data_IF_682445123038
#
_entry.id   IF_682445123038
#
_cell.length_a   1.000
_cell.length_b   1.000
_cell.length_c   1.000
_cell.angle_alpha   90.00
_cell.angle_beta   90.00
_cell.angle_gamma   90.00
#
_symmetry.space_group_name_H-M   'P 1'
#
loop_
_entity.id
_entity.type
_entity.pdbx_description
1 polymer ?
#
# COMPACT_ATOMS: atom_id res chain seq x y z
N UNK A 1 -26.17 -7.97 1.30
CA UNK A 1 -25.46 -7.85 0.05
C UNK A 1 -24.24 -8.66 0.77
N UNK A 2 -23.29 -9.82 -0.03
CA UNK A 2 -22.47 -10.67 -0.30
C UNK A 2 -21.41 -9.38 0.01
N UNK A 3 -20.07 -9.77 0.84
CA UNK A 3 -18.80 -8.69 0.68
C UNK A 3 -18.67 -9.05 -0.39
N UNK A 4 -18.12 -7.95 -1.34
CA UNK A 4 -17.02 -8.07 -2.28
C UNK A 4 -15.91 -8.72 -2.21
N UNK A 5 -15.30 -8.31 -1.10
CA UNK A 5 -13.92 -8.68 -0.52
C UNK A 5 -14.06 -9.92 0.13
N UNK A 6 -13.30 -10.70 -0.27
CA UNK A 6 -13.95 -12.52 0.47
C UNK A 6 -12.56 -12.78 1.66
N UNK A 7 -11.76 -11.95 2.03
CA UNK A 7 -10.78 -11.96 3.18
C UNK A 7 -10.95 -11.12 4.22
N UNK A 8 -11.77 -11.10 5.39
CA UNK A 8 -11.83 -10.40 6.52
C UNK A 8 -10.66 -9.44 7.23
N UNK A 9 -10.48 -8.41 6.83
CA UNK A 9 -9.24 -7.67 7.43
C UNK A 9 -9.82 -7.13 8.93
N UNK A 10 -10.52 -6.69 9.47
CA UNK A 10 -10.86 -6.83 10.91
C UNK A 10 -10.59 -8.03 11.65
N UNK A 11 -11.06 -9.52 10.94
CA UNK A 11 -11.09 -10.83 11.97
C UNK A 11 -9.29 -11.29 11.83
N UNK A 12 -8.60 -10.43 10.30
CA UNK A 12 -7.35 -11.22 10.36
C UNK A 12 -6.06 -9.79 10.18
N UNK A 13 -6.47 -8.70 10.12
CA UNK A 13 -5.41 -7.61 9.57
C UNK A 13 -5.63 -6.76 10.93
N UNK A 14 -6.56 -6.43 11.25
CA UNK A 14 -6.42 -5.42 12.56
C UNK A 14 -5.72 -5.88 13.87
N UNK A 15 -4.99 -4.94 13.97
CA UNK A 15 -4.12 -4.71 15.54
C UNK A 15 -5.06 -5.06 16.25
N UNK A 16 -4.75 -5.98 17.64
CA UNK A 16 -5.35 -6.07 18.33
C UNK A 16 -6.01 -5.01 19.35
N UNK A 17 -7.17 -4.63 19.82
CA UNK A 17 -7.85 -4.13 20.79
C UNK A 17 -7.59 -4.18 22.25
N UNK A 18 -8.11 -3.86 23.09
CA UNK A 18 -8.68 -4.33 24.58
C UNK A 18 -7.42 -5.25 25.12
N UNK A 19 -6.21 -5.20 24.79
CA UNK A 19 -5.44 -6.59 25.35
C UNK A 19 -5.50 -6.21 26.96
N UNK A 20 -5.54 -7.86 27.92
CA UNK A 20 -5.37 -7.63 29.25
C UNK A 20 -3.80 -8.36 29.32
N UNK A 21 -2.86 -8.58 30.18
CA UNK A 21 -1.99 -8.89 30.18
C UNK A 21 -1.57 -8.72 31.89
N UNK A 22 -0.34 -9.61 32.53
CA UNK A 22 0.15 -9.40 33.84
C UNK A 22 1.28 -8.40 33.52
N UNK A 23 1.32 -7.27 34.70
CA UNK A 23 2.08 -6.89 34.82
C UNK A 23 3.62 -6.88 35.12
N UNK A 24 3.59 -8.02 36.20
CA UNK A 24 4.46 -8.83 36.76
C UNK A 24 5.02 -9.91 35.85
N UNK A 25 6.05 -9.85 34.93
CA UNK A 25 6.61 -10.69 34.48
C UNK A 25 6.24 -10.47 33.38
N UNK A 26 5.88 -9.49 32.39
CA UNK A 26 5.61 -8.87 31.22
C UNK A 26 7.09 -8.27 30.50
N UNK A 27 7.38 -8.05 30.02
CA UNK A 27 9.00 -7.34 29.33
C UNK A 27 8.01 -5.94 28.97
N UNK A 28 9.00 -4.89 29.38
CA UNK A 28 8.86 -3.26 29.23
C UNK A 28 9.04 -3.69 27.45
N UNK A 29 8.17 -3.00 26.56
CA UNK A 29 8.45 -2.68 24.97
C UNK A 29 9.33 -2.21 24.67
N UNK A 30 10.01 -2.47 23.58
CA UNK A 30 11.13 -1.53 23.00
C UNK A 30 10.44 -0.70 21.80
N UNK A 31 11.82 -0.22 21.23
CA UNK A 31 11.53 1.06 20.20
C UNK A 31 10.97 0.15 18.84
N UNK A 32 11.55 -1.66 19.14
CA UNK A 32 11.25 -2.06 17.89
C UNK A 32 9.51 -2.08 17.91
N UNK A 33 9.06 -3.13 19.12
CA UNK A 33 7.73 -3.10 19.20
C UNK A 33 6.71 -2.00 19.03
N UNK A 34 7.27 -0.43 19.74
CA UNK A 34 6.33 0.52 18.87
C UNK A 34 6.45 1.08 17.86
N UNK A 35 7.37 0.72 16.98
CA UNK A 35 7.59 0.72 15.62
C UNK A 35 6.76 -0.08 14.55
N UNK A 36 6.51 -1.57 15.04
CA UNK A 36 6.23 -2.77 15.06
C UNK A 36 4.55 -2.42 14.71
N UNK A 37 4.10 -2.22 16.09
CA UNK A 37 2.51 -1.90 16.14
C UNK A 37 2.23 -0.38 15.37
N UNK A 38 2.92 0.60 15.38
CA UNK A 38 2.66 1.33 14.72
C UNK A 38 2.38 1.18 12.95
N UNK A 39 3.15 0.76 12.54
CA UNK A 39 2.83 0.24 11.08
C UNK A 39 1.87 -0.92 10.76
N UNK A 40 1.67 -1.47 12.06
CA UNK A 40 0.54 -2.15 11.96
C UNK A 40 -0.56 -1.79 11.65
N UNK A 41 -0.50 -0.80 12.31
CA UNK A 41 -1.99 0.33 12.48
C UNK A 41 -1.79 1.08 11.11
N UNK A 42 -1.04 1.92 10.62
CA UNK A 42 -0.91 2.55 9.45
C UNK A 42 -0.88 1.51 8.10
N UNK A 43 -0.67 0.30 8.41
CA UNK A 43 -1.27 -0.29 6.99
C UNK A 43 -2.33 -1.18 6.98
N UNK A 44 -2.80 -1.49 7.87
CA UNK A 44 -4.55 -1.36 8.27
C UNK A 44 -5.47 -0.49 8.26
N UNK A 45 -4.94 0.54 7.95
CA UNK A 45 -5.61 2.31 8.42
C UNK A 45 -5.65 2.42 6.38
N UNK A 46 -4.44 2.11 6.26
CA UNK A 46 -4.46 1.94 4.91
C UNK A 46 -5.21 0.91 3.81
N UNK A 47 -5.29 -0.35 4.45
CA UNK A 47 -6.14 -1.62 3.82
C UNK A 47 -7.37 -0.98 3.28
N UNK A 48 -7.90 -0.73 4.67
CA UNK A 48 -9.52 0.33 5.08
C UNK A 48 -10.04 1.17 4.22
N UNK A 49 -8.97 2.07 4.20
CA UNK A 49 -8.71 3.06 3.29
C UNK A 49 -9.16 2.88 1.85
N UNK A 50 -8.29 1.66 1.33
CA UNK A 50 -8.14 1.17 -0.20
C UNK A 50 -9.47 -0.01 -0.45
N UNK A 51 -10.26 -0.20 0.31
CA UNK A 51 -11.38 -0.96 0.20
C UNK A 51 -12.32 -0.15 0.06
N UNK A 52 -12.36 1.07 1.03
CA UNK A 52 -13.92 1.98 1.04
C UNK A 52 -13.16 2.85 -0.52
N UNK A 53 -12.41 3.17 -0.63
CA UNK A 53 -12.35 3.49 -2.00
C UNK A 53 -13.31 2.93 -3.05
N UNK A 54 -12.87 1.27 -3.04
CA UNK A 54 -13.67 0.56 -4.04
C UNK A 54 -15.10 0.62 -4.12
N UNK A 55 -15.43 0.11 -2.41
CA UNK A 55 -16.96 0.25 -2.07
C UNK A 55 -17.52 1.73 -2.45
N UNK A 56 -17.02 2.80 -2.47
CA UNK A 56 -17.64 4.47 -2.77
C UNK A 56 -17.72 3.99 -4.64
N UNK A 57 -17.00 3.79 -5.10
CA UNK A 57 -16.55 4.00 -6.69
C UNK A 57 -17.75 2.77 -7.41
N UNK A 58 -18.00 1.45 -6.53
CA UNK A 58 -18.94 0.66 -6.72
C UNK A 58 -20.68 1.34 -6.41
N UNK A 59 -21.04 2.14 -5.71
CA UNK A 59 -22.11 2.91 -5.18
C UNK A 59 -22.46 4.09 -6.27
N UNK A 60 -24.03 3.70 -6.17
CA UNK A 60 -24.79 4.13 -7.61
C UNK A 60 -25.14 5.86 -6.71
N UNK A 61 -25.41 5.60 -5.59
CA UNK A 61 -25.87 6.74 -5.35
C UNK A 61 -24.84 8.13 -4.79
N UNK A 62 -25.04 8.91 -6.20
CA UNK A 62 -24.16 10.27 -5.84
C UNK A 62 -24.89 11.60 -5.16
N UNK A 63 -26.28 11.54 -5.24
CA UNK A 63 -26.92 12.70 -4.48
C UNK A 63 -26.04 13.50 -3.36
N UNK A 64 -25.25 12.41 -2.74
CA UNK A 64 -24.29 13.37 -1.54
C UNK A 64 -23.38 13.79 -2.39
N UNK A 65 -22.36 13.75 -3.10
CA UNK A 65 -21.03 14.61 -3.80
C UNK A 65 -22.17 15.83 -4.71
N UNK A 66 -22.91 15.76 -5.29
CA UNK A 66 -23.01 17.09 -6.64
C UNK A 66 -24.87 16.75 -6.87
N UNK A 67 -24.93 17.82 -7.06
CA UNK A 67 -26.65 18.18 -7.51
C UNK A 67 -26.86 17.38 -9.02
N UNK A 68 -27.59 16.73 -8.73
CA UNK A 68 -28.39 16.19 -9.94
C UNK A 68 -28.46 16.89 -11.39
N UNK A 69 -27.96 16.30 -12.55
CA UNK A 69 -28.23 17.37 -13.70
C UNK A 69 -29.47 17.07 -14.57
N UNK A 70 -30.84 17.42 -15.49
CA UNK A 70 -31.46 17.20 -16.20
C UNK A 70 -31.55 16.42 -17.19
N UNK A 71 -29.86 16.82 -17.95
CA UNK A 71 -29.22 15.87 -18.85
C UNK A 71 -28.39 14.71 -18.51
N UNK A 72 -28.89 13.51 -18.93
CA UNK A 72 -28.41 12.31 -18.49
C UNK A 72 -27.34 11.86 -19.17
N UNK A 73 -26.95 12.29 -19.80
CA UNK A 73 -26.06 12.38 -20.97
C UNK A 73 -24.46 12.59 -20.27
N UNK A 74 -24.47 14.26 -19.29
CA UNK A 74 -23.73 14.75 -18.54
C UNK A 74 -23.95 14.24 -17.07
N UNK A 75 -24.92 14.11 -17.01
CA UNK A 75 -25.28 13.58 -15.83
C UNK A 75 -24.22 12.15 -14.97
N UNK A 76 -24.64 10.98 -16.26
CA UNK A 76 -23.17 9.75 -16.18
C UNK A 76 -21.39 10.43 -16.28
N UNK A 77 -21.70 11.00 -17.03
CA UNK A 77 -20.57 12.11 -17.40
C UNK A 77 -19.78 12.55 -16.07
N UNK A 78 -20.32 13.04 -14.97
CA UNK A 78 -19.82 13.50 -13.87
C UNK A 78 -19.69 11.98 -13.05
N UNK A 79 -21.40 11.38 -12.97
CA UNK A 79 -21.14 9.76 -12.20
C UNK A 79 -19.49 9.35 -12.31
N UNK A 80 -19.35 8.80 -13.70
CA UNK A 80 -18.45 8.26 -13.98
C UNK A 80 -16.74 9.02 -14.01
N UNK A 81 -16.62 10.49 -13.97
CA UNK A 81 -15.81 10.80 -13.85
C UNK A 81 -15.51 10.87 -11.54
N UNK A 82 -16.14 11.09 -11.08
CA UNK A 82 -16.48 11.14 -9.71
C UNK A 82 -16.07 9.43 -9.11
N UNK A 83 -16.27 8.54 -10.17
CA UNK A 83 -16.26 6.60 -10.23
C UNK A 83 -14.37 6.44 -10.46
N UNK A 84 -14.30 7.51 -11.69
CA UNK A 84 -12.53 7.32 -11.71
C UNK A 84 -11.71 7.91 -10.53
N UNK A 85 -11.98 8.98 -9.81
CA UNK A 85 -11.11 10.17 -9.00
C UNK A 85 -10.99 8.95 -7.77
N UNK A 86 -12.32 8.32 -7.12
CA UNK A 86 -12.16 7.36 -6.53
C UNK A 86 -11.38 5.78 -6.63
N UNK A 87 -11.76 5.24 -7.79
CA UNK A 87 -10.41 4.10 -8.44
C UNK A 87 -9.28 4.66 -8.38
N UNK A 88 -8.82 5.80 -8.77
CA UNK A 88 -7.16 6.24 -8.77
C UNK A 88 -6.93 6.43 -7.30
N UNK A 89 -7.66 6.61 -6.19
CA UNK A 89 -7.31 6.83 -5.16
C UNK A 89 -7.57 5.23 -4.35
N UNK A 90 -8.05 4.74 -4.96
CA UNK A 90 -7.32 2.88 -4.28
C UNK A 90 -6.91 2.22 -4.99
N UNK A 91 -6.56 3.20 -6.09
CA UNK A 91 -5.40 1.94 -7.18
C UNK A 91 -3.74 2.51 -5.64
N UNK A 92 -3.86 3.86 -5.79
CA UNK A 92 -2.55 4.53 -5.02
C UNK A 92 -2.53 4.18 -3.73
N UNK A 93 -3.91 4.10 -2.62
CA UNK A 93 -3.62 2.83 -2.16
C UNK A 93 -2.90 1.87 -1.73
N UNK A 94 -3.72 0.76 -2.43
CA UNK A 94 -3.29 -0.41 -2.41
C UNK A 94 -1.46 -0.12 -3.47
N UNK A 95 -0.70 0.40 -3.92
CA UNK A 95 0.13 0.53 -4.06
C UNK A 95 0.89 0.40 -2.65
N UNK A 96 1.27 2.00 -2.29
CA UNK A 96 1.05 2.41 -1.20
C UNK A 96 1.45 1.35 0.40
N UNK A 97 0.16 0.97 -0.06
CA UNK A 97 0.19 -0.24 1.40
C UNK A 97 1.26 -1.35 0.92
N UNK A 98 1.30 -1.95 -0.20
CA UNK A 98 2.54 -2.79 -0.64
C UNK A 98 3.66 -2.13 -0.46
N UNK A 99 4.11 -1.00 -0.86
CA UNK A 99 5.28 -0.17 -0.27
C UNK A 99 5.59 0.08 0.75
N UNK A 100 4.47 0.07 1.84
CA UNK A 100 4.83 -0.30 3.38
C UNK A 100 5.18 -1.12 3.87
N UNK A 101 4.19 -2.22 3.55
CA UNK A 101 4.59 -3.51 4.16
C UNK A 101 6.14 -4.43 3.86
N UNK A 102 7.08 -3.77 2.83
CA UNK A 102 8.29 -4.18 2.56
C UNK A 102 9.35 -3.22 3.59
N UNK A 103 8.66 -2.42 3.80
CA UNK A 103 9.55 -1.48 4.54
C UNK A 103 9.08 -1.61 6.14
N UNK A 104 7.90 -2.00 6.57
CA UNK A 104 8.06 -2.17 7.82
C UNK A 104 8.48 -3.83 8.13
N UNK A 105 8.86 -4.66 6.95
CA UNK A 105 9.73 -6.10 7.50
C UNK A 105 10.84 -5.42 7.23
N UNK A 106 11.73 -4.66 6.36
CA UNK A 106 13.13 -4.29 6.19
C UNK A 106 13.29 -3.28 7.71
N UNK A 107 12.50 -2.26 7.98
CA UNK A 107 12.75 -1.66 9.33
C UNK A 107 12.89 -2.16 10.50
N UNK A 108 11.29 -3.77 10.91
CA UNK A 108 11.58 -4.73 12.00
C UNK A 108 12.83 -5.15 11.81
N UNK A 109 13.56 -5.51 10.85
CA UNK A 109 14.56 -6.14 10.84
C UNK A 109 16.10 -5.60 11.17
N UNK A 110 16.06 -4.55 10.50
CA UNK A 110 17.02 -3.54 10.85
C UNK A 110 16.71 -3.02 12.71
N UNK A 111 15.97 -2.88 13.17
CA UNK A 111 16.09 -2.40 14.29
C UNK A 111 16.64 -3.45 15.42
N UNK A 112 16.40 -4.91 14.55
CA UNK A 112 16.95 -5.77 15.81
C UNK A 112 18.63 -5.72 15.24
N UNK A 113 19.70 -4.65 14.32
CA UNK A 113 20.98 -4.61 13.98
C UNK A 113 21.37 -3.38 14.24
N UNK A 114 20.86 -2.79 15.30
CA UNK A 114 21.52 -1.34 15.69
C UNK A 114 21.81 -1.53 17.24
N UNK A 115 22.39 -0.58 17.78
CA UNK A 115 22.71 0.25 19.36
C UNK A 115 23.90 1.21 18.83
N UNK A 116 24.10 2.21 19.76
CA UNK A 116 24.58 3.50 19.43
C UNK A 116 25.94 3.78 20.68
N UNK A 117 26.61 5.24 20.25
CA UNK A 117 27.94 5.65 21.21
C UNK A 117 27.44 6.68 21.59
N UNK A 118 28.16 7.83 22.63
CA UNK A 118 27.96 8.92 23.41
C UNK A 118 27.95 9.99 22.60
N UNK A 119 28.48 9.93 20.71
CA UNK A 119 28.11 10.90 19.98
C UNK A 119 27.02 10.64 19.22
N UNK A 120 26.56 9.63 19.12
CA UNK A 120 25.37 9.27 18.35
C UNK A 120 25.58 8.34 17.26
N UNK A 121 26.75 7.61 17.02
CA UNK A 121 26.92 6.36 15.80
C UNK A 121 26.77 5.51 16.07
N UNK A 122 26.52 4.37 15.23
CA UNK A 122 25.92 3.03 15.67
C UNK A 122 27.23 2.01 16.23
N UNK A 123 26.52 1.32 16.94
CA UNK A 123 27.96 0.70 18.10
C UNK A 123 27.58 -1.17 17.86
N UNK A 124 26.30 -1.44 18.21
CA UNK A 124 26.18 -3.15 18.53
C UNK A 124 26.65 -4.06 19.48
N UNK A 125 25.80 -4.51 20.62
CA UNK A 125 24.45 -5.23 20.22
C UNK A 125 23.84 -5.04 21.87
N UNK A 126 23.74 -3.83 22.14
CA UNK A 126 22.44 -3.68 23.38
C UNK A 126 21.60 -2.87 23.74
N UNK A 127 21.34 -1.98 22.79
CA UNK A 127 20.55 -0.32 23.18
C UNK A 127 19.44 -0.75 22.10
N UNK A 128 19.35 -1.39 21.79
CA UNK A 128 17.58 -1.53 21.22
C UNK A 128 16.59 -2.56 22.05
N UNK A 129 17.95 -2.53 23.62
CA UNK A 129 16.92 -3.41 24.82
C UNK A 129 16.43 -2.59 25.26
N UNK A 130 15.13 -1.96 25.08
CA UNK A 130 14.17 -1.16 25.65
C UNK A 130 13.90 0.12 24.78
N UNK A 131 12.71 0.72 25.71
CA UNK A 131 11.92 2.17 25.02
C UNK A 131 13.68 3.22 25.24
N UNK A 132 13.31 4.11 24.38
CA UNK A 132 14.40 5.53 24.02
C UNK A 132 12.93 6.85 24.76
N UNK A 133 13.65 8.33 24.82
CA UNK A 133 13.06 9.17 24.73
C UNK A 133 12.72 9.52 23.29
N UNK A 134 11.14 10.33 23.10
CA UNK A 134 10.56 10.22 22.07
C UNK A 134 10.87 10.78 20.73
N UNK A 135 11.77 11.66 20.92
CA UNK A 135 12.75 12.69 19.75
C UNK A 135 13.71 11.64 19.36
N UNK A 136 14.34 10.69 19.96
CA UNK A 136 15.27 9.98 19.85
C UNK A 136 14.83 8.81 19.13
N UNK A 137 13.81 8.36 19.78
CA UNK A 137 12.98 7.13 18.92
C UNK A 137 12.64 7.80 17.67
N UNK A 138 11.76 8.99 17.46
CA UNK A 138 11.33 9.48 16.16
C UNK A 138 12.94 9.29 14.87
N UNK A 139 13.91 10.17 15.76
CA UNK A 139 15.06 10.40 14.92
C UNK A 139 15.80 9.06 13.95
N UNK A 140 15.60 7.87 14.93
CA UNK A 140 16.12 6.57 15.02
C UNK A 140 15.14 6.06 13.60
N UNK A 141 14.16 6.18 14.05
CA UNK A 141 12.85 5.73 13.09
C UNK A 141 13.14 6.65 11.55
N UNK A 142 12.90 7.74 11.46
CA UNK A 142 13.28 8.62 10.25
C UNK A 142 14.83 8.30 9.83
N UNK A 143 16.04 7.85 10.11
CA UNK A 143 17.08 7.14 9.62
C UNK A 143 17.00 5.36 9.55
N UNK A 144 16.48 4.90 10.02
CA UNK A 144 16.13 3.48 9.37
C UNK A 144 15.16 3.54 8.37
N UNK A 145 14.20 4.00 8.66
CA UNK A 145 13.24 4.22 7.03
C UNK A 145 14.22 4.87 5.66
N UNK A 146 15.07 5.93 6.18
CA UNK A 146 15.95 6.19 4.78
C UNK A 146 16.74 4.92 4.12
N UNK A 147 17.11 4.09 4.70
CA UNK A 147 17.99 3.18 4.21
C UNK A 147 17.27 1.46 3.70
N UNK A 148 15.87 1.89 3.66
CA UNK A 148 15.14 1.22 2.64
C UNK A 148 14.74 1.33 1.63
N UNK A 149 15.43 0.41 0.59
CA UNK A 149 15.86 0.11 -1.13
C UNK A 149 15.21 -0.97 -1.30
N UNK A 150 14.81 -0.80 -2.73
CA UNK A 150 13.75 -2.33 -3.22
C UNK A 150 14.25 -3.10 -3.43
N UNK A 151 13.02 -4.09 -3.17
CA UNK A 151 13.27 -5.51 -3.09
C UNK A 151 14.04 -6.75 -4.14
N UNK A 152 14.44 -5.63 -5.38
CA UNK A 152 15.24 -6.22 -6.33
C UNK A 152 16.66 -5.42 -6.64
N UNK A 153 16.72 -4.24 -5.96
CA UNK A 153 18.30 -3.53 -5.80
C UNK A 153 19.49 -5.00 -6.12
N UNK A 154 20.60 -4.37 -6.92
CA UNK A 154 21.79 -4.64 -7.00
C UNK A 154 22.27 -4.70 -5.53
N UNK A 155 22.51 -5.89 -4.67
CA UNK A 155 23.44 -5.70 -3.38
C UNK A 155 22.05 -5.17 -2.16
N UNK A 156 20.79 -5.76 -3.06
CA UNK A 156 19.90 -6.01 -1.94
C UNK A 156 19.84 -6.57 -0.33
N UNK A 157 19.45 -5.53 0.70
CA UNK A 157 20.04 -5.68 1.43
C UNK A 157 18.91 -6.95 2.62
N UNK A 158 17.92 -7.43 2.06
CA UNK A 158 17.02 -8.70 2.23
C UNK A 158 17.90 -9.95 2.56
N UNK A 159 18.77 -10.04 1.63
CA UNK A 159 19.94 -11.29 1.42
C UNK A 159 21.03 -11.20 2.53
N UNK A 160 21.45 -9.82 3.34
CA UNK A 160 22.27 -9.37 4.27
C UNK A 160 21.36 -9.30 5.41
N UNK A 161 19.68 -8.87 5.64
CA UNK A 161 18.83 -9.49 6.82
C UNK A 161 18.47 -10.92 7.32
N UNK A 162 18.63 -11.86 5.81
CA UNK A 162 18.36 -13.22 6.46
C UNK A 162 19.66 -14.25 7.27
N UNK A 163 20.80 -13.09 6.79
CA UNK A 163 21.97 -13.98 7.10
C UNK A 163 22.14 -13.81 8.85
N UNK A 164 21.78 -12.36 8.91
CA UNK A 164 21.52 -11.93 10.61
C UNK A 164 20.87 -11.87 11.60
N UNK A 165 19.96 -12.21 10.39
CA UNK A 165 18.27 -12.62 11.36
C UNK A 165 17.90 -13.33 11.16
N UNK A 166 17.86 -14.43 11.07
CA UNK A 166 17.41 -15.87 10.13
C UNK A 166 15.63 -15.80 10.20
N UNK A 167 15.45 -15.48 11.67
CA UNK A 167 13.76 -15.25 12.20
C UNK A 167 13.44 -14.85 11.18
N UNK A 168 13.66 -13.80 10.47
CA UNK A 168 12.49 -12.61 9.22
C UNK A 168 12.77 -13.44 7.94
N UNK A 169 13.41 -14.86 7.65
CA UNK A 169 13.80 -15.45 6.14
C UNK A 169 12.34 -15.92 6.11
N UNK A 170 11.56 -16.65 6.40
CA UNK A 170 10.34 -16.40 5.48
C UNK A 170 9.55 -14.98 5.26
N UNK A 171 9.43 -14.20 6.04
CA UNK A 171 8.53 -12.81 5.97
C UNK A 171 9.50 -12.26 4.27
N UNK A 172 11.03 -12.16 4.25
CA UNK A 172 11.86 -11.76 3.22
C UNK A 172 11.45 -12.96 2.42
N UNK A 173 11.37 -14.44 1.92
CA UNK A 173 10.71 -14.41 1.26
C UNK A 173 9.50 -14.39 0.45
N UNK A 174 8.42 -14.10 1.42
CA UNK A 174 7.02 -14.01 1.02
C UNK A 174 6.84 -12.17 0.48
N UNK A 175 8.04 -11.47 1.11
CA UNK A 175 8.09 -10.24 0.17
C UNK A 175 8.65 -10.72 -1.05
N UNK A 176 9.68 -10.94 -1.58
CA UNK A 176 10.23 -11.02 -2.73
C UNK A 176 9.57 -12.49 -3.73
N UNK A 177 9.03 -12.76 -3.04
CA UNK A 177 7.85 -14.04 -4.28
C UNK A 177 6.87 -13.90 -4.41
N UNK A 178 6.19 -12.37 -3.72
CA UNK A 178 4.82 -11.58 -4.09
C UNK A 178 5.82 -10.34 -4.56
N UNK A 179 6.70 -9.88 -4.86
CA UNK A 179 7.00 -8.61 -5.33
C UNK A 179 7.50 -8.81 -7.21
N UNK A 180 8.23 -10.24 -6.87
CA UNK A 180 8.51 -10.80 -8.30
C UNK A 180 7.48 -10.86 -9.46
N UNK A 181 5.94 -11.00 -8.91
CA UNK A 181 5.03 -11.55 -9.69
C UNK A 181 4.14 -9.83 -9.81
N UNK A 182 3.73 -8.90 -8.59
CA UNK A 182 3.50 -7.71 -8.37
C UNK A 182 3.91 -6.40 -9.08
N UNK A 183 5.78 -7.14 -9.50
CA UNK A 183 6.34 -5.31 -10.06
C UNK A 183 6.14 -5.28 -11.70
N UNK A 184 5.26 -6.06 -12.26
CA UNK A 184 5.20 -6.31 -13.59
C UNK A 184 3.58 -6.47 -13.85
N UNK A 185 2.77 -6.22 -13.20
CA UNK A 185 1.46 -6.20 -12.74
C UNK A 185 0.87 -5.11 -13.56
N UNK A 186 -0.04 -5.11 -14.17
CA UNK A 186 -0.74 -4.01 -14.85
C UNK A 186 -1.06 -3.03 -13.53
N UNK A 187 -1.49 -3.17 -12.72
CA UNK A 187 -1.78 -2.37 -11.18
C UNK A 187 -0.91 -1.58 -10.57
N UNK A 188 0.39 -2.48 -11.24
CA UNK A 188 2.02 -1.60 -9.84
C UNK A 188 1.99 -0.54 -11.82
N UNK A 189 2.01 -1.11 -12.88
CA UNK A 189 2.43 -0.41 -14.03
C UNK A 189 1.57 1.33 -14.06
N UNK A 190 0.16 0.44 -13.93
CA UNK A 190 -0.81 1.83 -14.19
C UNK A 190 -0.50 2.56 -13.02
N UNK A 191 -0.17 2.45 -11.76
CA UNK A 191 0.24 3.29 -10.23
C UNK A 191 1.51 4.56 -11.01
N UNK A 192 2.68 3.10 -11.27
CA UNK A 192 3.86 3.96 -11.85
C UNK A 192 3.54 5.03 -13.38
N UNK A 193 2.56 4.62 -14.00
CA UNK A 193 2.07 5.76 -14.92
C UNK A 193 1.56 6.65 -14.38
N UNK A 194 0.89 7.15 -13.09
CA UNK A 194 -0.27 7.88 -12.69
C UNK A 194 0.94 8.56 -12.15
N UNK A 195 1.93 7.94 -11.14
CA UNK A 195 3.19 8.61 -10.20
C UNK A 195 4.06 9.51 -11.05
N UNK A 196 4.38 9.04 -12.50
CA UNK A 196 5.73 9.57 -12.97
C UNK A 196 4.93 10.20 -15.05
N UNK A 197 3.90 9.91 -14.87
CA UNK A 197 3.90 10.28 -16.18
C UNK A 197 2.48 11.03 -16.50
N UNK A 198 1.32 11.07 -15.23
CA UNK A 198 0.06 12.08 -14.92
C UNK A 198 -0.91 11.35 -14.97
N UNK A 199 -1.91 11.37 -15.12
CA UNK A 199 -3.62 11.09 -15.34
C UNK A 199 -4.14 10.37 -16.77
N UNK A 200 -4.67 9.28 -16.27
CA UNK A 200 -4.84 8.70 -17.99
C UNK A 200 -6.16 9.11 -17.90
N UNK A 201 -6.77 8.55 -19.35
CA UNK A 201 -8.11 9.39 -19.07
C UNK A 201 -9.08 7.79 -19.24
N UNK A 202 -10.53 8.12 -19.03
CA UNK A 202 -11.15 7.12 -19.10
C UNK A 202 -12.64 7.15 -19.65
N UNK A 203 -12.50 5.53 -20.49
CA UNK A 203 -13.04 5.54 -21.59
C UNK A 203 -15.05 5.58 -21.58
N UNK A 204 -15.18 5.20 -20.35
CA UNK A 204 -16.58 5.87 -19.92
C UNK A 204 -16.91 7.30 -19.96
N UNK A 205 -15.55 8.11 -19.10
CA UNK A 205 -15.90 9.45 -19.37
C UNK A 205 -15.95 10.06 -20.39
N UNK A 206 -14.55 9.57 -21.41
CA UNK A 206 -14.53 10.43 -22.99
C UNK A 206 -15.81 9.68 -23.47
N UNK A 207 -15.91 8.28 -24.14
CA UNK A 207 -17.54 8.15 -24.56
C UNK A 207 -18.73 8.98 -24.50
N UNK A 208 -18.58 10.05 -23.67
CA UNK A 208 -19.57 10.31 -23.30
C UNK A 208 -19.50 11.98 -23.59
N UNK A 209 -18.28 12.37 -23.78
CA UNK A 209 -17.81 13.43 -24.09
C UNK A 209 -17.84 13.56 -25.99
N UNK A 210 -17.47 12.58 -26.45
CA UNK A 210 -18.12 12.60 -27.85
C UNK A 210 -16.74 12.22 -28.84
N UNK A 211 -16.62 11.97 -29.99
CA UNK A 211 -15.93 11.39 -30.82
C UNK A 211 -14.93 12.70 -30.69
N UNK A 212 -14.01 12.26 -31.88
CA UNK A 212 -12.78 13.42 -32.01
C UNK A 212 -13.25 14.34 -33.07
N UNK A 213 -13.06 15.58 -33.18
CA UNK A 213 -13.34 16.93 -33.60
C UNK A 213 -12.55 16.81 -35.07
N UNK A 214 -11.43 16.58 -35.13
CA UNK A 214 -10.92 16.23 -36.67
C UNK A 214 -10.09 15.55 -36.51
N UNK A 215 -9.36 14.71 -37.71
CA UNK A 215 -8.48 14.14 -38.02
C UNK A 215 -8.21 14.31 -38.99
N UNK A 216 -6.06 14.31 -39.15
CA UNK A 216 -5.12 14.74 -39.69
C UNK A 216 -5.05 13.17 -40.54
N UNK A 217 -4.54 13.24 -41.81
CA UNK A 217 -4.51 12.31 -42.97
C UNK A 217 -3.30 13.00 -43.46
N UNK A 218 -2.13 12.37 -43.57
CA UNK A 218 -0.70 12.56 -44.34
C UNK A 218 -0.50 11.30 -45.29
N UNK A 219 -0.67 11.45 -46.27
CA UNK A 219 -1.06 10.07 -47.24
C UNK A 219 -2.11 9.28 -46.91
N UNK A 220 -2.13 8.05 -46.37
CA UNK A 220 -2.58 6.81 -45.77
C UNK A 220 -2.68 6.59 -44.59
N UNK A 221 -1.84 7.59 -43.80
CA UNK A 221 -1.75 7.64 -42.27
C UNK A 221 -2.16 8.65 -41.91
N UNK A 222 -2.62 8.30 -40.55
CA UNK A 222 -3.38 9.49 -39.65
C UNK A 222 -2.28 9.62 -38.57
N UNK A 223 -2.65 10.80 -38.29
CA UNK A 223 -1.48 11.69 -36.96
C UNK A 223 -2.49 12.61 -35.77
N UNK A 224 -1.94 12.02 -35.06
CA UNK A 224 -2.41 13.08 -33.90
C UNK A 224 -3.38 14.74 -34.05
N UNK A 225 -4.35 14.60 -33.83
CA UNK A 225 -5.23 15.43 -33.64
C UNK A 225 -6.03 16.12 -32.76
N UNK A 226 -6.31 15.22 -31.83
CA UNK A 226 -6.79 14.92 -30.65
C UNK A 226 -5.97 14.60 -29.60
N UNK A 227 -6.28 15.47 -28.34
CA UNK A 227 -5.23 14.70 -26.93
C UNK A 227 -4.94 13.53 -26.07
N UNK A 228 -6.74 12.98 -26.87
CA UNK A 228 -6.83 10.96 -26.90
C UNK A 228 -6.03 10.19 -27.64
N UNK A 229 -5.26 10.73 -28.95
CA UNK A 229 -4.33 9.81 -29.35
C UNK A 229 -2.97 9.66 -28.73
N UNK A 230 -2.46 10.53 -27.86
CA UNK A 230 -1.07 10.36 -27.04
C UNK A 230 -1.67 9.92 -25.84
N UNK A 231 -2.46 10.54 -25.27
CA UNK A 231 -3.05 10.01 -23.58
C UNK A 231 -3.24 8.32 -23.45
N UNK A 232 -2.76 7.92 -22.17
CA UNK A 232 -3.57 6.44 -22.08
C UNK A 232 -4.50 6.60 -21.70
N UNK A 233 -5.34 5.66 -22.47
CA UNK A 233 -6.87 5.60 -22.29
C UNK A 233 -7.20 4.40 -21.29
N UNK A 234 -8.01 3.83 -20.64
CA UNK A 234 -8.35 2.82 -19.59
C UNK A 234 -9.86 2.67 -19.37
N UNK A 235 -10.24 1.42 -19.16
CA UNK A 235 -11.66 1.36 -18.16
C UNK A 235 -11.42 1.42 -16.26
N UNK A 236 -12.80 2.42 -16.30
CA UNK A 236 -13.25 2.47 -15.13
C UNK A 236 -13.39 0.72 -14.58
N UNK A 237 -14.23 0.46 -14.66
CA UNK A 237 -14.98 -0.77 -14.59
C UNK A 237 -14.32 -1.93 -15.16
N UNK A 238 -12.72 -2.08 -15.78
CA UNK A 238 -12.29 -3.63 -15.79
C UNK A 238 -11.08 -3.08 -14.66
N UNK A 239 -10.73 -1.95 -14.16
CA UNK A 239 -9.64 -1.31 -13.51
C UNK A 239 -10.07 -1.72 -12.04
N UNK A 240 -11.13 -1.71 -11.45
CA UNK A 240 -12.36 -1.61 -10.36
C UNK A 240 -12.44 -3.45 -10.04
N UNK A 241 -12.38 -3.87 -11.62
CA UNK A 241 -12.77 -5.17 -10.92
C UNK A 241 -11.04 -6.24 -10.85
N UNK A 242 -10.23 -5.41 -11.81
CA UNK A 242 -9.02 -5.92 -11.42
C UNK A 242 -8.63 -5.57 -10.09
N UNK A 243 -8.58 -4.59 -9.35
CA UNK A 243 -8.77 -4.44 -7.73
C UNK A 243 -8.84 -5.07 -6.72
N UNK A 244 -10.35 -5.68 -7.09
CA UNK A 244 -11.14 -6.49 -5.93
C UNK A 244 -10.28 -7.45 -6.32
N UNK A 245 -10.14 -8.23 -7.84
CA UNK A 245 -9.42 -9.80 -7.94
C UNK A 245 -8.11 -9.45 -7.26
N UNK A 246 -7.65 -8.61 -7.96
CA UNK A 246 -5.61 -8.53 -6.40
C UNK A 246 -6.23 -8.50 -5.32
N UNK A 247 -7.16 -7.60 -4.69
CA UNK A 247 -6.76 -7.53 -3.13
C UNK A 247 -7.86 -9.30 -2.99
N UNK A 248 -8.47 -10.02 -2.98
CA UNK A 248 -8.73 -11.15 -2.63
C UNK A 248 -8.15 -11.99 -3.42
N UNK A 249 -6.80 -12.28 -4.29
CA UNK A 249 -6.34 -13.25 -4.54
C UNK A 249 -5.13 -13.15 -4.49
N UNK A 250 -4.31 -12.13 -4.44
CA UNK A 250 -3.14 -12.09 -3.79
C UNK A 250 -2.76 -10.90 -2.86
N UNK A 251 -3.38 -10.01 -2.79
CA UNK A 251 -3.04 -9.05 -1.42
C UNK A 251 -3.42 -9.66 -0.11
N UNK A 252 -4.35 -9.82 0.05
CA UNK A 252 -4.90 -10.24 1.17
C UNK A 252 -4.21 -11.36 1.86
N UNK A 253 -3.97 -12.39 1.01
CA UNK A 253 -3.07 -13.79 1.55
C UNK A 253 -1.82 -13.34 1.40
N UNK A 254 -1.28 -12.60 1.17
CA UNK A 254 0.24 -11.89 1.34
C UNK A 254 0.53 -10.87 2.17
N UNK A 255 -0.60 -10.08 2.97
CA UNK A 255 -0.38 -9.22 4.20
C UNK A 255 -1.13 -10.18 5.75
N UNK A 256 -1.87 -11.09 5.27
CA UNK A 256 -1.87 -12.10 6.32
C UNK A 256 -0.68 -12.73 6.93
N UNK A 257 -0.15 -13.51 5.47
CA UNK A 257 0.95 -14.54 5.65
C UNK A 257 2.14 -13.58 6.48
N UNK A 258 2.32 -12.85 5.58
CA UNK A 258 3.19 -11.54 6.07
C UNK A 258 3.03 -11.17 7.70
N UNK A 259 2.27 -10.29 8.12
CA UNK A 259 1.83 -10.32 9.40
C UNK A 259 1.88 -11.40 10.11
N UNK A 260 1.27 -12.74 10.07
CA UNK A 260 1.75 -13.81 10.45
C UNK A 260 3.30 -14.16 11.09
N UNK A 261 4.05 -14.30 9.85
CA UNK A 261 5.40 -14.25 9.94
C UNK A 261 6.22 -12.92 10.54
N UNK A 262 5.96 -12.01 10.69
CA UNK A 262 6.34 -10.97 11.45
C UNK A 262 5.68 -10.45 12.69
N UNK A 263 4.57 -11.02 13.42
CA UNK A 263 4.21 -11.03 14.29
C UNK A 263 5.37 -12.18 15.29
N UNK A 264 5.78 -13.27 14.67
CA UNK A 264 6.43 -14.65 15.44
C UNK A 264 8.16 -13.91 15.29
N UNK A 265 8.33 -13.16 13.71
CA UNK A 265 10.01 -12.65 14.07
C UNK A 265 9.96 -11.47 15.20
N UNK A 266 9.23 -10.63 15.51
CA UNK A 266 9.32 -9.28 16.22
C UNK A 266 8.70 -10.04 17.91
N UNK A 267 7.87 -10.54 18.18
CA UNK A 267 7.42 -11.54 19.21
C UNK A 267 7.07 -9.82 19.95
N UNK A 268 6.29 -8.88 19.87
CA UNK A 268 6.37 -7.49 20.46
C UNK A 268 5.26 -7.28 21.70
N UNK A 269 5.92 -6.92 22.69
CA UNK A 269 5.44 -6.73 24.15
C UNK A 269 4.23 -6.44 24.10
N UNK A 270 2.97 -7.02 24.71
CA UNK A 270 1.50 -6.49 24.81
C UNK A 270 1.20 -5.52 25.19
N UNK A 271 2.26 -4.76 26.19
CA UNK A 271 2.35 -3.80 26.14
C UNK A 271 2.07 -2.20 24.87
N UNK A 272 2.66 -2.79 24.05
CA UNK A 272 2.42 -2.20 22.84
C UNK A 272 1.61 -1.37 22.27
N UNK A 273 0.17 -2.33 22.24
CA UNK A 273 -1.13 -2.10 22.12
C UNK A 273 -1.83 -1.84 23.15
N UNK A 274 -1.10 -0.99 24.02
CA UNK A 274 -2.38 0.04 24.95
C UNK A 274 -2.76 1.37 24.85
#
# INVERSE_FOLDING_TARGET
MEDIFTGDIFEKIEPPHDISFKIVGTALPTNQDMYFVAKWHEIFERYTSARLFVRKALEDNWDYWFNKTEDERIQRAVEYKFKAELYETALLSYNILVDLSWAWTYVSAEYLLYNFDADGNITNAKDVCGMHPIEEAYELLRKTENGVSTPHAEGNPFNYLKAMRPEFSDAVDTIVDFWRVFSSSSIRNLYNFVKHKGKPLYEEVENLRGGKVMSILIGNEEYPSDIRDVQKMISVEDGLKELIDFDNNMLFPYIEKLLGQLKIAVEPSPMAFL
#
